data_IF_334737236552
#
_entry.id   IF_334737236552
#
_cell.length_a   1.000
_cell.length_b   1.000
_cell.length_c   1.000
_cell.angle_alpha   90.00
_cell.angle_beta   90.00
_cell.angle_gamma   90.00
#
_symmetry.space_group_name_H-M   'P 1'
#
loop_
_entity.id
_entity.type
_entity.pdbx_description
1 polymer ?
#
# COMPACT_ATOMS: atom_id res chain seq x y z
N UNK A 1 34.85 6.72 14.57
CA UNK A 1 34.98 7.03 12.83
C UNK A 1 34.12 7.61 12.48
N UNK A 2 33.91 8.68 11.28
CA UNK A 2 33.04 9.20 10.92
C UNK A 2 32.88 8.90 10.08
N UNK A 3 31.31 8.15 10.83
CA UNK A 3 30.16 7.35 9.37
C UNK A 3 28.68 8.42 8.83
N UNK A 4 29.65 8.97 7.51
CA UNK A 4 29.43 9.97 7.06
C UNK A 4 28.01 9.40 6.24
N UNK A 5 28.10 8.29 5.36
CA UNK A 5 27.44 7.55 4.37
C UNK A 5 26.33 6.91 5.64
N UNK A 6 26.49 6.24 6.52
CA UNK A 6 25.19 6.21 7.43
C UNK A 6 24.86 7.17 8.06
N UNK A 7 25.02 8.23 8.07
CA UNK A 7 24.13 9.25 8.68
C UNK A 7 23.36 9.82 8.08
N UNK A 8 23.61 9.97 6.50
CA UNK A 8 22.96 10.62 5.21
C UNK A 8 21.86 9.41 4.91
N UNK A 9 21.98 8.38 4.89
CA UNK A 9 21.25 7.67 4.72
C UNK A 9 20.00 7.25 6.08
N UNK A 10 20.31 7.76 7.52
CA UNK A 10 19.64 7.72 8.05
C UNK A 10 18.79 9.01 8.70
N UNK A 11 19.18 10.12 8.28
CA UNK A 11 18.62 11.33 8.29
C UNK A 11 17.52 11.61 6.80
N UNK A 12 18.10 10.64 5.97
CA UNK A 12 17.07 11.15 4.66
C UNK A 12 15.99 10.04 4.95
N UNK A 13 16.01 8.65 5.91
CA UNK A 13 15.15 8.00 5.99
C UNK A 13 14.31 8.54 7.17
N UNK A 14 14.79 9.69 7.93
CA UNK A 14 13.73 9.79 8.91
C UNK A 14 12.85 10.90 8.29
N UNK A 15 13.42 11.57 7.14
CA UNK A 15 12.64 13.01 6.33
C UNK A 15 11.78 12.42 5.94
N UNK A 16 11.72 11.25 5.33
CA UNK A 16 10.63 10.53 4.73
C UNK A 16 9.24 10.31 5.51
N UNK A 17 9.48 10.45 6.57
CA UNK A 17 8.06 10.51 7.42
C UNK A 17 7.69 11.62 8.03
N UNK A 18 9.12 12.56 8.57
CA UNK A 18 8.65 13.33 9.43
C UNK A 18 9.28 14.97 8.12
N UNK A 19 8.87 14.89 7.04
CA UNK A 19 8.87 15.98 6.14
C UNK A 19 9.46 17.86 6.49
N UNK A 20 8.64 17.71 7.59
CA UNK A 20 8.52 19.04 8.76
C UNK A 20 9.80 19.67 9.89
N UNK A 21 10.69 18.09 9.62
CA UNK A 21 11.77 18.21 11.11
C UNK A 21 12.60 19.36 10.16
N UNK A 22 12.57 20.66 11.03
CA UNK A 22 13.56 21.91 10.63
C UNK A 22 14.87 21.10 10.93
N UNK A 23 15.55 20.88 11.60
CA UNK A 23 16.61 20.09 12.30
C UNK A 23 17.03 19.22 11.56
N UNK A 24 16.48 18.22 10.78
CA UNK A 24 16.59 17.03 9.93
C UNK A 24 17.19 17.77 8.58
N UNK A 25 15.84 18.94 8.17
CA UNK A 25 15.71 19.55 6.80
C UNK A 25 17.40 20.14 6.63
N UNK A 26 17.88 20.66 7.77
CA UNK A 26 19.54 21.57 7.99
C UNK A 26 20.12 20.33 7.99
N UNK A 27 20.29 19.52 8.62
CA UNK A 27 21.02 18.45 8.48
C UNK A 27 21.49 17.59 6.76
N UNK A 28 20.07 17.49 6.10
CA UNK A 28 20.12 17.13 4.62
C UNK A 28 20.57 18.06 3.96
N UNK A 29 20.39 19.74 3.92
CA UNK A 29 20.86 20.54 3.25
C UNK A 29 21.99 20.43 3.02
N UNK A 30 23.01 20.56 4.70
CA UNK A 30 24.19 20.17 4.96
C UNK A 30 24.65 19.05 3.99
N UNK A 31 24.66 17.99 4.26
CA UNK A 31 25.13 17.01 3.80
C UNK A 31 24.68 17.00 1.78
N UNK A 32 24.04 17.04 1.40
CA UNK A 32 23.93 17.40 -0.01
C UNK A 32 24.69 18.27 -0.47
N UNK A 33 25.65 19.45 0.28
CA UNK A 33 27.21 20.26 -0.05
C UNK A 33 27.97 19.58 0.13
N UNK A 34 28.06 18.18 0.67
CA UNK A 34 29.31 17.44 0.29
C UNK A 34 29.34 16.69 -1.16
N UNK A 35 30.57 16.89 -1.56
CA UNK A 35 30.63 15.79 -2.82
C UNK A 35 30.48 14.38 -2.27
N UNK A 36 29.78 13.74 -3.63
CA UNK A 36 29.30 12.35 -3.59
C UNK A 36 28.36 12.26 -2.52
N UNK A 37 27.82 12.97 -1.56
CA UNK A 37 26.43 12.72 -0.53
C UNK A 37 25.76 11.93 -1.42
N UNK A 38 25.01 12.29 -2.38
CA UNK A 38 24.32 11.55 -3.05
C UNK A 38 23.93 10.32 -3.03
N UNK A 39 25.00 10.01 -3.50
CA UNK A 39 25.70 7.93 -3.65
C UNK A 39 25.05 7.47 -2.33
N UNK A 40 24.42 8.47 -1.32
CA UNK A 40 23.98 8.16 0.24
C UNK A 40 22.99 8.33 0.66
N UNK A 41 22.42 8.95 -0.08
CA UNK A 41 20.94 9.50 0.11
C UNK A 41 20.09 8.05 -0.43
N UNK A 42 19.95 7.38 0.60
CA UNK A 42 19.08 6.04 -0.04
C UNK A 42 18.38 5.88 1.42
N UNK A 43 17.11 5.28 1.23
CA UNK A 43 15.98 5.09 2.11
C UNK A 43 16.05 3.59 2.93
N UNK A 44 16.82 3.37 4.27
CA UNK A 44 17.14 2.45 4.62
C UNK A 44 15.77 1.42 5.20
N UNK A 45 14.67 2.11 5.60
CA UNK A 45 13.69 1.05 5.68
C UNK A 45 12.42 0.67 4.32
N UNK A 46 13.24 1.18 3.05
CA UNK A 46 12.11 0.66 1.92
C UNK A 46 11.96 -0.44 1.64
N UNK A 47 10.78 -1.14 1.75
CA UNK A 47 10.55 -2.51 1.33
C UNK A 47 10.11 -2.95 -0.30
N UNK A 48 10.78 -4.45 -0.51
CA UNK A 48 10.78 -4.62 -1.38
C UNK A 48 9.75 -4.56 -2.20
N UNK A 49 8.75 -4.41 -2.57
CA UNK A 49 7.93 -4.49 -3.28
C UNK A 49 7.92 -3.02 -3.71
N UNK A 50 7.88 -1.77 -3.05
CA UNK A 50 8.43 -0.40 -3.53
C UNK A 50 9.43 -0.54 -4.55
N UNK A 51 10.45 -0.58 -4.40
CA UNK A 51 11.49 -0.89 -5.41
C UNK A 51 10.63 -1.10 -7.09
N UNK A 52 10.31 -2.61 -6.94
CA UNK A 52 9.37 -2.83 -7.99
C UNK A 52 8.14 -1.88 -8.44
N UNK A 53 7.71 -1.55 -7.22
CA UNK A 53 6.33 -0.40 -8.03
C UNK A 53 7.11 0.87 -8.32
N UNK A 54 7.99 1.61 -8.43
CA UNK A 54 9.05 2.70 -8.88
C UNK A 54 9.33 1.99 -10.40
N UNK A 55 9.96 0.97 -10.21
CA UNK A 55 10.06 0.09 -11.78
C UNK A 55 9.59 -0.03 -12.96
N UNK A 56 8.21 -0.83 -12.03
CA UNK A 56 7.13 -0.80 -12.93
C UNK A 56 6.41 0.36 -13.30
N UNK A 57 6.39 1.37 -12.78
CA UNK A 57 5.77 2.80 -13.09
C UNK A 57 6.78 3.56 -13.88
N UNK A 58 8.18 3.30 -13.86
CA UNK A 58 9.13 4.17 -14.81
C UNK A 58 9.18 3.16 -16.29
N UNK A 59 9.15 1.70 -16.22
CA UNK A 59 8.46 1.10 -17.34
C UNK A 59 7.23 1.45 -18.07
N UNK A 60 6.18 1.88 -17.16
CA UNK A 60 4.83 2.37 -17.82
C UNK A 60 4.76 3.53 -18.39
N UNK A 61 5.87 4.50 -17.96
CA UNK A 61 5.89 5.78 -18.45
C UNK A 61 6.62 5.73 -19.70
N UNK A 62 7.61 4.74 -19.88
CA UNK A 62 8.67 4.69 -20.72
C UNK A 62 7.56 3.95 -22.28
N UNK A 63 6.28 3.48 -22.19
CA UNK A 63 5.92 2.47 -22.77
C UNK A 63 6.15 1.08 -23.18
N UNK A 64 7.15 0.93 -21.85
CA UNK A 64 7.84 -0.56 -21.77
C UNK A 64 6.87 -1.46 -20.95
N UNK A 65 5.47 -1.68 -21.54
CA UNK A 65 4.23 -2.33 -20.85
C UNK A 65 4.63 -3.78 -19.98
N UNK A 66 5.83 -4.65 -20.81
CA UNK A 66 6.50 -5.80 -20.49
C UNK A 66 6.73 -5.76 -18.98
N UNK A 67 7.71 -5.11 -19.26
CA UNK A 67 8.79 -4.87 -17.58
C UNK A 67 7.34 -4.26 -16.39
N UNK A 68 6.46 -2.87 -16.79
CA UNK A 68 5.11 -2.97 -15.90
C UNK A 68 5.20 -3.70 -15.56
N UNK A 69 4.35 -4.76 -16.42
CA UNK A 69 3.49 -5.68 -15.62
C UNK A 69 4.19 -7.29 -14.72
N UNK A 70 5.40 -7.40 -15.54
CA UNK A 70 6.45 -7.87 -14.78
C UNK A 70 6.43 -8.01 -13.27
N UNK A 71 7.06 -6.50 -13.46
CA UNK A 71 7.16 -5.38 -11.83
C UNK A 71 6.18 -5.37 -11.05
N UNK A 72 4.93 -4.94 -11.42
CA UNK A 72 4.05 -4.95 -10.79
C UNK A 72 3.20 -6.23 -10.52
N UNK A 73 3.33 -7.45 -11.12
CA UNK A 73 2.78 -8.74 -10.77
C UNK A 73 3.46 -9.24 -9.49
N UNK A 74 4.98 -8.60 -9.41
CA UNK A 74 6.16 -9.19 -8.24
C UNK A 74 5.73 -8.02 -7.29
N UNK A 75 5.20 -6.98 -7.25
CA UNK A 75 4.91 -5.76 -5.75
C UNK A 75 3.60 -6.36 -5.88
N UNK A 76 2.73 -6.35 -6.34
CA UNK A 76 1.30 -7.11 -5.22
C UNK A 76 1.45 -8.16 -4.54
N UNK A 77 2.05 -9.31 -4.79
CA UNK A 77 1.84 -10.41 -3.79
C UNK A 77 3.29 -9.63 -2.75
N UNK A 78 4.31 -9.03 -3.16
CA UNK A 78 5.14 -8.59 -1.75
C UNK A 78 4.20 -7.45 -0.94
N UNK A 79 3.39 -6.27 -1.38
CA UNK A 79 3.10 -5.71 -0.40
C UNK A 79 1.82 -6.60 0.48
N UNK A 80 1.30 -7.20 0.04
CA UNK A 80 0.57 -8.12 0.73
C UNK A 80 1.09 -9.05 1.83
N UNK A 81 1.84 -9.63 1.52
CA UNK A 81 2.74 -10.25 2.49
C UNK A 81 3.14 -9.34 3.66
N UNK A 82 3.75 -7.95 3.27
CA UNK A 82 4.34 -7.17 4.15
C UNK A 82 3.45 -6.50 5.06
N UNK A 83 1.73 -6.51 4.24
CA UNK A 83 0.58 -6.15 5.29
C UNK A 83 0.25 -7.38 6.44
N UNK A 84 0.65 -8.54 5.73
CA UNK A 84 0.18 -9.94 6.55
C UNK A 84 1.25 -9.73 7.40
N UNK A 85 2.56 -9.63 7.76
CA UNK A 85 3.91 -9.19 8.52
C UNK A 85 3.18 -8.28 9.54
N UNK A 86 2.63 -7.26 8.41
CA UNK A 86 2.70 -6.32 9.67
C UNK A 86 1.19 -6.21 10.70
N UNK A 87 0.18 -7.10 10.40
CA UNK A 87 -0.85 -7.53 11.16
C UNK A 87 -0.82 -8.68 12.24
N UNK A 88 0.01 -9.48 11.76
CA UNK A 88 0.62 -10.94 13.00
C UNK A 88 1.09 -9.82 13.60
N UNK A 89 2.56 -8.62 13.32
CA UNK A 89 3.16 -7.58 14.38
C UNK A 89 2.01 -6.86 15.66
N UNK A 90 0.87 -6.69 15.01
CA UNK A 90 0.17 -5.68 15.84
C UNK A 90 -0.67 -7.11 17.36
N UNK A 91 0.22 -8.11 17.01
CA UNK A 91 -0.91 -9.48 17.78
C UNK A 91 -0.07 -9.73 19.00
N UNK A 92 0.68 -8.60 19.33
CA UNK A 92 1.73 -9.00 20.46
C UNK A 92 1.42 -8.93 22.03
N UNK A 93 1.91 -8.71 22.85
CA UNK A 93 1.83 -8.19 24.72
C UNK A 93 1.27 -7.01 24.63
N UNK A 94 0.79 -6.46 25.64
CA UNK A 94 0.20 -5.27 25.60
C UNK A 94 0.95 -4.96 27.00
N UNK A 95 1.37 -3.72 27.56
CA UNK A 95 1.70 -3.45 29.02
C UNK A 95 0.07 -2.81 29.38
N UNK A 96 -0.54 -3.74 30.67
CA UNK A 96 -1.57 -3.59 31.33
C UNK A 96 -0.74 -2.36 32.27
N UNK A 97 -1.80 -1.19 31.94
CA UNK A 97 -1.74 -0.02 32.69
C UNK A 97 -2.50 0.30 34.05
N UNK A 98 -3.74 -0.35 33.49
CA UNK A 98 -4.67 -0.34 34.52
C UNK A 98 -5.19 -1.97 34.80
N UNK A 99 -6.00 -2.02 36.31
CA UNK A 99 -5.95 -3.33 36.94
C UNK A 99 -7.74 -2.94 36.20
N UNK A 100 -7.76 -3.39 35.23
CA UNK A 100 -9.54 -3.38 34.76
C UNK A 100 -10.18 -5.20 35.30
N UNK A 101 -11.11 -5.80 35.02
CA UNK A 101 -11.50 -7.06 35.37
C UNK A 101 -10.88 -7.68 33.80
N UNK A 102 -10.92 -8.84 34.07
CA UNK A 102 -10.37 -10.17 32.91
C UNK A 102 -11.05 -9.69 31.75
N UNK A 103 -12.59 -9.51 31.56
CA UNK A 103 -13.10 -9.55 30.28
C UNK A 103 -13.01 -8.31 30.05
N UNK A 104 -13.00 -7.24 30.39
CA UNK A 104 -12.29 -5.87 30.08
C UNK A 104 -11.20 -5.59 29.66
N UNK A 105 -9.95 -6.23 30.06
CA UNK A 105 -8.60 -6.24 29.61
C UNK A 105 -8.55 -7.15 28.40
N UNK A 106 -9.51 -7.83 27.98
CA UNK A 106 -9.22 -8.80 27.16
C UNK A 106 -9.60 -7.57 25.43
N UNK A 107 -11.39 -6.86 26.21
CA UNK A 107 -11.99 -6.70 25.22
C UNK A 107 -10.83 -5.15 24.85
N UNK A 108 -9.92 -4.57 25.84
CA UNK A 108 -9.29 -3.40 25.46
C UNK A 108 -8.20 -3.56 24.47
N UNK A 109 -7.78 -4.90 24.97
CA UNK A 109 -6.64 -5.60 24.05
C UNK A 109 -6.83 -5.80 22.59
N UNK A 110 -8.06 -5.79 22.47
CA UNK A 110 -8.77 -6.40 21.14
C UNK A 110 -8.80 -5.28 20.55
N UNK A 111 -9.02 -4.32 21.23
CA UNK A 111 -9.22 -2.71 20.38
C UNK A 111 -8.12 -2.42 20.22
N UNK A 112 -7.07 -2.41 20.67
CA UNK A 112 -5.38 -1.68 20.32
C UNK A 112 -4.60 -2.89 19.55
N UNK A 113 -5.24 -4.23 19.36
CA UNK A 113 -4.65 -4.46 18.38
C UNK A 113 -5.55 -4.55 17.32
N UNK A 114 -6.55 -4.34 17.18
CA UNK A 114 -7.65 -3.75 15.73
C UNK A 114 -7.21 -2.16 15.50
N UNK A 115 -6.71 -1.19 16.09
CA UNK A 115 -6.06 -0.02 15.97
C UNK A 115 -4.62 -0.02 15.63
N UNK A 116 -4.28 -0.91 15.95
CA UNK A 116 -2.76 -1.07 15.14
C UNK A 116 -2.71 -1.48 13.89
N UNK A 117 -4.09 -2.57 13.59
CA UNK A 117 -4.12 -3.65 12.33
C UNK A 117 -4.54 -2.31 11.37
N UNK A 118 -5.38 -1.76 11.85
CA UNK A 118 -6.31 -0.96 10.80
C UNK A 118 -5.28 0.11 10.33
N UNK A 119 -4.04 0.45 11.03
CA UNK A 119 -2.93 1.63 10.52
C UNK A 119 -2.06 0.94 9.19
N UNK A 120 -1.95 -0.78 9.37
CA UNK A 120 -1.04 -1.01 8.59
C UNK A 120 -0.71 -0.78 7.05
N UNK A 121 -2.14 -0.41 6.40
CA UNK A 121 -2.04 0.16 5.23
C UNK A 121 -1.84 1.16 5.22
N UNK A 122 -1.87 2.29 5.49
CA UNK A 122 -1.32 3.77 5.71
C UNK A 122 0.26 3.80 6.28
N UNK A 123 0.94 2.80 7.06
CA UNK A 123 2.05 2.63 7.37
C UNK A 123 3.13 2.04 6.48
N UNK A 124 2.48 1.05 5.58
CA UNK A 124 3.37 0.72 4.20
C UNK A 124 2.71 1.38 3.03
N UNK A 125 2.28 2.04 2.86
CA UNK A 125 1.81 2.75 1.73
C UNK A 125 3.20 3.81 1.67
N UNK A 126 3.78 3.90 0.16
CA UNK A 126 5.32 4.56 0.09
C UNK A 126 4.94 6.18 -0.42
N UNK A 127 5.60 6.87 -0.40
CA UNK A 127 5.84 7.95 -0.42
C UNK A 127 7.14 8.31 -1.52
N UNK A 128 6.52 8.44 -2.61
CA UNK A 128 7.59 8.73 -3.68
C UNK A 128 7.58 10.39 -4.23
N UNK A 129 8.83 10.63 -4.45
CA UNK A 129 8.88 11.97 -4.91
C UNK A 129 8.09 13.18 -3.99
N UNK A 130 8.35 12.48 -2.55
CA UNK A 130 7.35 13.68 -1.02
C UNK A 130 6.19 13.18 -1.59
N UNK A 131 5.33 12.41 -1.84
CA UNK A 131 4.03 12.50 -2.15
C UNK A 131 3.47 10.90 -1.82
N UNK A 132 2.44 11.03 -1.07
CA UNK A 132 1.67 10.00 -0.58
C UNK A 132 1.11 9.01 -1.96
N UNK A 133 1.48 7.81 -2.25
CA UNK A 133 0.54 7.64 -3.20
C UNK A 133 -1.18 6.62 -2.67
N UNK A 134 -1.64 7.70 -2.78
CA UNK A 134 -2.98 7.36 -2.04
C UNK A 134 -3.50 5.93 -3.45
N UNK A 135 -4.86 5.38 -2.41
CA UNK A 135 -5.02 4.23 -2.94
C UNK A 135 -4.16 2.79 -3.46
N UNK A 136 -3.01 2.60 -3.25
CA UNK A 136 -2.01 2.06 -3.50
C UNK A 136 -2.02 1.36 -4.00
N UNK A 137 -3.12 -0.24 -3.32
CA UNK A 137 -3.23 -1.39 -4.26
C UNK A 137 -4.20 -1.23 -5.45
N UNK A 138 -5.17 -0.38 -5.24
CA UNK A 138 -6.03 0.10 -6.46
C UNK A 138 -5.21 0.69 -7.74
N UNK A 139 -3.99 1.29 -7.03
CA UNK A 139 -3.01 2.16 -7.95
C UNK A 139 -1.86 1.20 -8.83
N UNK A 140 -2.00 0.04 -8.27
CA UNK A 140 -1.06 -1.24 -9.26
C UNK A 140 -2.29 -2.11 -10.02
N UNK A 141 -3.25 -1.99 -9.63
CA UNK A 141 -4.63 -2.83 -10.59
C UNK A 141 -4.63 -1.65 -11.46
N UNK A 142 -4.94 -0.14 -11.33
CA UNK A 142 -5.02 0.34 -12.26
C UNK A 142 -3.83 0.05 -13.69
N UNK A 143 -2.40 0.43 -13.47
CA UNK A 143 -1.03 0.24 -14.21
C UNK A 143 -0.89 -1.19 -14.17
N UNK A 144 -1.62 -2.28 -14.17
CA UNK A 144 -2.07 -3.66 -14.32
C UNK A 144 -2.47 -3.41 -15.77
N UNK A 145 -4.03 -3.17 -15.56
CA UNK A 145 -5.23 -3.01 -16.42
C UNK A 145 -4.95 -2.45 -17.52
N UNK A 146 -4.14 -1.13 -17.62
CA UNK A 146 -3.62 -0.51 -18.97
C UNK A 146 -2.70 -1.14 -19.61
N UNK A 147 -1.41 -1.63 -18.80
CA UNK A 147 -0.53 -2.32 -19.54
C UNK A 147 -0.91 -3.59 -20.02
N UNK A 148 -1.80 -4.48 -19.61
CA UNK A 148 -2.49 -5.79 -20.45
C UNK A 148 -3.62 -5.41 -21.56
N UNK A 149 -3.92 -4.51 -20.87
CA UNK A 149 -4.47 -3.61 -22.53
C UNK A 149 -3.89 -3.17 -23.59
N UNK A 150 -2.77 -2.57 -22.99
CA UNK A 150 -1.68 -2.51 -24.56
C UNK A 150 -0.94 -3.38 -25.05
N UNK A 151 -1.27 -4.45 -24.71
CA UNK A 151 -1.15 -5.86 -24.82
C UNK A 151 -1.41 -6.72 -25.48
N UNK A 152 -2.86 -6.43 -25.85
CA UNK A 152 -3.71 -6.77 -25.89
C UNK A 152 -4.45 -8.26 -25.12
N UNK A 153 -4.27 -8.45 -23.84
CA UNK A 153 -4.35 -9.34 -22.88
C UNK A 153 -5.53 -8.74 -22.21
N UNK A 154 -6.94 -8.77 -23.21
CA UNK A 154 -8.47 -8.19 -22.47
C UNK A 154 -8.46 -8.91 -21.17
N UNK A 155 -8.29 -10.56 -20.82
CA UNK A 155 -8.81 -11.28 -19.84
C UNK A 155 -8.47 -10.61 -18.78
N UNK A 156 -6.70 -10.77 -18.56
CA UNK A 156 -6.11 -9.80 -17.41
C UNK A 156 -6.33 -8.55 -17.23
N UNK A 157 -6.63 -7.96 -18.30
CA UNK A 157 -6.99 -6.30 -18.19
C UNK A 157 -8.37 -6.53 -17.44
N UNK A 158 -9.42 -6.91 -17.82
CA UNK A 158 -10.45 -7.12 -17.34
C UNK A 158 -10.89 -7.50 -15.70
N UNK A 159 -10.03 -8.38 -15.53
CA UNK A 159 -9.62 -8.89 -14.09
C UNK A 159 -9.19 -8.17 -13.09
N UNK A 160 -8.01 -7.29 -13.25
CA UNK A 160 -7.37 -5.73 -13.38
C UNK A 160 -8.38 -4.89 -12.74
N UNK A 161 -9.37 -4.67 -13.79
CA UNK A 161 -10.61 -3.74 -13.68
C UNK A 161 -11.41 -3.96 -12.47
N UNK A 162 -11.63 -5.26 -12.55
CA UNK A 162 -12.58 -5.44 -11.68
C UNK A 162 -12.29 -5.55 -10.35
N UNK A 163 -10.63 -5.99 -10.20
CA UNK A 163 -10.12 -5.92 -8.63
C UNK A 163 -9.94 -4.11 -8.05
N UNK A 164 -9.95 -3.42 -9.41
CA UNK A 164 -9.40 -1.70 -9.07
C UNK A 164 -10.76 -1.61 -8.17
N UNK A 165 -11.60 -2.10 -9.24
CA UNK A 165 -13.60 -1.09 -8.74
C UNK A 165 -13.53 -1.71 -6.98
N UNK A 166 -13.03 -2.85 -6.40
CA UNK A 166 -13.09 -3.20 -5.06
C UNK A 166 -12.84 -1.53 -4.20
N UNK A 167 -11.79 -1.21 -4.48
CA UNK A 167 -11.08 -0.11 -3.89
C UNK A 167 -11.47 0.98 -3.54
N UNK A 168 -11.98 1.38 -5.02
CA UNK A 168 -12.53 2.46 -5.84
C UNK A 168 -13.65 2.17 -6.71
N UNK A 169 -14.80 1.99 -6.25
CA UNK A 169 -16.23 1.84 -6.87
C UNK A 169 -16.73 3.22 -7.25
N UNK A 170 -16.21 4.54 -6.52
CA UNK A 170 -16.50 5.70 -7.20
C UNK A 170 -15.52 5.94 -8.48
N UNK A 171 -14.63 5.78 -8.95
CA UNK A 171 -14.23 5.85 -10.17
C UNK A 171 -14.73 5.83 -11.59
N UNK A 172 -15.17 6.69 -12.17
CA UNK A 172 -16.14 6.74 -13.62
C UNK A 172 -15.06 6.30 -14.35
N UNK A 173 -14.29 6.39 -14.37
CA UNK A 173 -13.36 5.91 -16.17
C UNK A 173 -13.22 4.65 -15.71
N UNK A 174 -12.98 4.01 -14.70
CA UNK A 174 -12.52 2.79 -14.85
C UNK A 174 -13.79 1.83 -15.07
N UNK A 175 -14.80 1.95 -14.28
CA UNK A 175 -16.60 2.13 -14.91
C UNK A 175 -16.60 1.88 -16.09
N UNK A 176 -15.94 2.80 -16.91
CA UNK A 176 -16.18 2.85 -18.10
C UNK A 176 -15.75 1.77 -19.19
N UNK A 177 -13.96 1.83 -18.63
CA UNK A 177 -13.19 0.30 -18.88
C UNK A 177 -14.05 -0.60 -18.62
N UNK A 178 -14.95 -0.92 -17.83
CA UNK A 178 -15.26 -2.44 -17.38
C UNK A 178 -16.55 -2.24 -18.51
N UNK A 179 -17.58 -1.69 -18.90
CA UNK A 179 -18.33 -1.31 -19.67
C UNK A 179 -17.94 -1.78 -20.82
N UNK A 180 -16.72 -0.98 -21.62
CA UNK A 180 -15.71 -1.41 -22.61
C UNK A 180 -15.29 -2.60 -23.11
N UNK A 181 -15.11 -3.20 -21.71
CA UNK A 181 -14.66 -4.75 -22.00
C UNK A 181 -15.42 -5.51 -21.85
N UNK A 182 -16.53 -5.86 -21.86
CA UNK A 182 -18.09 -6.16 -21.57
C UNK A 182 -18.36 -5.95 -23.02
N UNK A 183 -18.66 -4.74 -23.79
CA UNK A 183 -19.04 -4.40 -24.76
C UNK A 183 -18.65 -5.64 -26.00
N UNK A 184 -17.03 -5.19 -25.69
CA UNK A 184 -16.51 -6.29 -26.24
C UNK A 184 -15.96 -8.27 -25.99
N UNK A 185 -17.06 -8.27 -25.63
CA UNK A 185 -16.61 -9.61 -24.67
C UNK A 185 -16.35 -10.76 -25.84
N UNK A 186 -17.30 -10.53 -26.74
CA UNK A 186 -17.59 -12.17 -28.00
C UNK A 186 -16.32 -11.56 -29.05
N UNK A 187 -16.44 -10.29 -28.77
CA UNK A 187 -14.91 -10.15 -29.83
C UNK A 187 -13.58 -10.79 -29.50
N UNK A 188 -13.71 -10.39 -28.06
CA UNK A 188 -12.29 -10.96 -27.22
C UNK A 188 -12.28 -12.43 -26.52
N UNK A 189 -13.22 -13.20 -27.01
CA UNK A 189 -13.66 -14.16 -26.62
C UNK A 189 -13.80 -14.04 -24.51
N UNK A 190 -13.87 -13.16 -24.32
CA UNK A 190 -14.21 -12.91 -22.44
C UNK A 190 -15.51 -13.74 -22.38
N UNK A 191 -15.18 -14.32 -21.00
CA UNK A 191 -16.46 -14.97 -20.23
C UNK A 191 -16.40 -14.15 -18.99
N UNK A 192 -17.55 -14.46 -18.37
CA UNK A 192 -18.09 -13.91 -17.23
C UNK A 192 -17.00 -14.00 -16.00
N UNK A 193 -16.29 -15.17 -16.04
CA UNK A 193 -14.97 -15.37 -15.00
C UNK A 193 -14.15 -13.81 -14.69
N UNK A 194 -13.91 -13.53 -16.15
CA UNK A 194 -12.54 -12.97 -16.46
C UNK A 194 -13.20 -11.55 -16.20
N UNK A 195 -14.74 -11.19 -16.08
CA UNK A 195 -14.93 -9.48 -14.83
C UNK A 195 -14.88 -9.90 -13.95
N UNK A 196 -14.48 -11.06 -12.82
CA UNK A 196 -14.00 -11.00 -11.84
C UNK A 196 -13.19 -10.60 -10.77
N UNK A 197 -13.03 -9.52 -10.03
CA UNK A 197 -11.66 -9.48 -9.10
C UNK A 197 -10.86 -10.76 -8.78
N UNK A 198 -9.76 -10.73 -8.80
CA UNK A 198 -8.51 -11.43 -8.62
C UNK A 198 -8.84 -11.61 -7.11
N UNK A 199 -8.54 -13.25 -6.47
CA UNK A 199 -8.80 -13.75 -5.31
C UNK A 199 -8.18 -13.24 -4.38
N UNK A 200 -6.58 -13.00 -4.93
CA UNK A 200 -5.76 -12.11 -3.92
C UNK A 200 -6.34 -10.43 -3.20
N UNK A 201 -7.37 -9.89 -3.70
CA UNK A 201 -7.82 -8.47 -4.12
C UNK A 201 -8.75 -8.79 -3.22
N UNK A 202 -9.45 -9.91 -3.64
CA UNK A 202 -10.74 -10.08 -2.97
C UNK A 202 -10.76 -10.44 -1.31
N UNK A 203 -9.37 -11.14 -0.97
CA UNK A 203 -8.56 -11.51 0.11
C UNK A 203 -8.74 -10.54 1.22
N UNK A 204 -7.48 -9.57 0.40
CA UNK A 204 -7.10 -8.20 0.64
C UNK A 204 -8.33 -7.19 1.22
N UNK A 205 -9.50 -7.02 0.56
CA UNK A 205 -10.48 -6.09 0.78
C UNK A 205 -11.09 -6.81 1.78
N UNK A 206 -11.46 -7.97 1.64
CA UNK A 206 -12.79 -8.61 2.87
C UNK A 206 -11.59 -8.47 4.11
N UNK A 207 -10.71 -8.56 4.47
CA UNK A 207 -9.21 -8.69 4.88
C UNK A 207 -10.14 -7.31 6.26
N UNK A 208 -9.32 -5.67 5.24
CA UNK A 208 -9.07 -4.60 5.58
C UNK A 208 -10.66 -4.02 5.80
N UNK A 209 -11.64 -4.28 5.29
CA UNK A 209 -12.85 -3.82 5.36
C UNK A 209 -13.73 -4.30 6.61
N UNK A 210 -13.39 -5.60 6.80
CA UNK A 210 -13.57 -6.24 8.19
C UNK A 210 -13.00 -5.35 9.59
N UNK A 211 -11.72 -5.87 9.29
CA UNK A 211 -11.27 -4.63 10.42
C UNK A 211 -11.58 -3.59 10.40
N UNK A 212 -11.41 -2.70 9.87
CA UNK A 212 -12.13 -1.56 9.76
C UNK A 212 -13.54 -1.23 10.22
N UNK A 213 -14.37 -2.36 9.90
CA UNK A 213 -16.30 -2.30 10.19
C UNK A 213 -16.12 -2.39 11.91
N UNK A 214 -14.98 -3.37 12.56
CA UNK A 214 -14.81 -3.95 13.65
C UNK A 214 -14.26 -2.87 14.75
N UNK A 215 -13.00 -2.41 13.93
CA UNK A 215 -12.56 -1.31 14.89
C UNK A 215 -13.53 0.11 15.25
N UNK A 216 -14.35 0.68 13.85
CA UNK A 216 -15.15 1.45 14.16
C UNK A 216 -16.22 1.13 15.63
N UNK A 217 -16.55 -0.21 15.05
CA UNK A 217 -18.49 -0.65 16.05
C UNK A 217 -17.47 -0.63 17.59
N UNK A 218 -16.48 -0.60 17.55
CA UNK A 218 -15.24 -1.35 18.89
C UNK A 218 -15.58 0.74 19.43
N UNK A 219 -15.00 1.22 18.85
CA UNK A 219 -14.37 3.03 19.17
C UNK A 219 -16.22 3.26 19.76
N UNK A 220 -17.04 3.05 18.85
CA UNK A 220 -18.68 3.79 19.13
C UNK A 220 -19.19 3.09 20.47
N UNK A 221 -18.86 1.91 20.53
CA UNK A 221 -19.81 0.88 21.37
C UNK A 221 -18.75 0.58 22.90
N UNK A 222 -17.71 0.22 22.70
CA UNK A 222 -16.90 -0.17 23.86
C UNK A 222 -15.83 0.35 24.25
N UNK A 223 -15.37 1.56 23.69
CA UNK A 223 -14.59 2.80 24.17
C UNK A 223 -15.50 3.02 25.49
N UNK A 224 -14.70 3.60 26.72
CA UNK A 224 -15.29 4.89 27.86
C UNK A 224 -15.33 6.09 26.90
N UNK A 225 -16.53 6.46 27.05
CA UNK A 225 -16.75 8.25 26.43
C UNK A 225 -15.91 9.01 27.70
N UNK A 226 -14.51 9.37 27.32
CA UNK A 226 -13.75 10.20 27.72
C UNK A 226 -14.37 11.72 28.20
N UNK A 227 -15.36 11.41 29.30
CA UNK A 227 -15.28 12.96 30.34
C UNK A 227 -14.44 13.25 31.30
#
# INVERSE_FOLDING_TARGET
>A
ANNLPKAIAAAHTFLLKHPDDEMMQRNMAYYKSIPDAEEHIKDLETKPYENLFVRAVRAYNGDNWRTSISDMELALPDFFKAYDDCTAACEGSREIKDFKDFYLSIADHYIEVLACKVQCESNLTPIIGGFVVEKFVATMYHYLQFAYYKLNDMKNAASCAASYLLFDQKDEVMKQNMVYYQYHKDKWGLKEEDFQPRSEAVRYHNITTLQLEMYEFAKEHLMDDDE
#
